data_IF_424801926567
#
_entry.id   IF_424801926567
#
_cell.length_a   1.000
_cell.length_b   1.000
_cell.length_c   1.000
_cell.angle_alpha   90.00
_cell.angle_beta   90.00
_cell.angle_gamma   90.00
#
_symmetry.space_group_name_H-M   'P 1'
#
loop_
_entity.id
_entity.type
_entity.pdbx_description
1 polymer ?
#
# COMPACT_ATOMS: atom_id res chain seq x y z
N UNK A 1 -7.86 -19.85 -1.16
CA UNK A 1 -6.44 -19.60 -2.13
C UNK A 1 -5.42 -18.91 -0.85
N UNK A 2 -4.09 -19.58 -1.15
CA UNK A 2 -3.42 -18.86 -0.57
C UNK A 2 -3.22 -17.75 -1.33
N UNK A 3 -2.95 -16.46 -0.40
CA UNK A 3 -2.95 -15.26 -1.25
C UNK A 3 -1.32 -15.38 -1.26
N UNK A 4 -0.68 -14.16 -2.63
CA UNK A 4 0.59 -13.60 -2.42
C UNK A 4 1.21 -13.07 -1.72
N UNK A 5 1.89 -13.49 -1.04
CA UNK A 5 2.93 -12.82 -0.03
C UNK A 5 3.49 -11.49 -0.25
N UNK A 6 3.46 -10.58 -1.15
CA UNK A 6 2.85 -9.51 -2.02
C UNK A 6 1.74 -8.34 -1.28
N UNK A 7 0.97 -8.93 -1.14
CA UNK A 7 -0.60 -8.63 -0.81
C UNK A 7 -0.58 -8.30 1.10
N UNK A 8 0.20 -9.24 1.46
CA UNK A 8 -0.05 -9.22 3.18
C UNK A 8 1.08 -8.25 3.58
N UNK A 9 1.91 -8.23 2.63
CA UNK A 9 3.42 -7.55 3.52
C UNK A 9 3.14 -6.21 2.42
N UNK A 10 2.23 -5.56 1.53
CA UNK A 10 1.79 -4.83 1.21
C UNK A 10 2.15 -3.02 1.26
N UNK A 11 1.75 -2.85 3.10
CA UNK A 11 2.04 -1.68 3.76
C UNK A 11 4.01 -1.78 3.98
N UNK A 12 4.76 -2.59 4.51
CA UNK A 12 5.97 -2.72 4.67
C UNK A 12 6.66 -2.57 3.88
N UNK A 13 6.14 -3.33 2.49
CA UNK A 13 6.99 -3.36 1.04
C UNK A 13 6.90 -1.89 0.25
N UNK A 14 5.71 -0.94 0.54
CA UNK A 14 5.35 0.39 0.12
C UNK A 14 6.45 1.24 1.10
N UNK A 15 6.18 1.24 2.24
CA UNK A 15 7.05 2.12 3.57
C UNK A 15 8.73 1.80 2.79
N UNK A 16 9.16 0.21 3.05
CA UNK A 16 10.83 0.16 2.59
C UNK A 16 10.53 0.70 0.90
N UNK A 17 9.69 1.00 0.17
CA UNK A 17 9.96 1.09 -1.47
C UNK A 17 10.29 2.70 -0.94
N UNK A 18 9.17 3.11 -0.59
CA UNK A 18 9.36 4.75 -0.38
C UNK A 18 10.85 5.16 0.14
N UNK A 19 11.29 4.44 1.89
CA UNK A 19 12.08 4.37 2.61
C UNK A 19 13.73 4.31 1.70
N UNK A 20 13.79 3.60 0.66
CA UNK A 20 14.59 3.40 -0.19
C UNK A 20 15.10 4.39 -1.33
N UNK A 21 13.79 5.16 -1.90
CA UNK A 21 13.89 6.02 -2.67
C UNK A 21 14.28 7.20 -2.13
N UNK A 22 13.54 7.53 -0.69
CA UNK A 22 14.07 8.90 -0.06
C UNK A 22 15.41 8.70 0.40
N UNK A 23 16.14 7.72 0.38
CA UNK A 23 17.72 7.93 0.71
C UNK A 23 18.33 7.93 -0.59
N UNK A 24 17.92 6.74 -1.31
CA UNK A 24 18.56 7.09 -2.90
C UNK A 24 18.45 9.21 -3.39
N UNK A 25 17.36 9.63 -2.79
CA UNK A 25 17.06 10.97 -3.53
C UNK A 25 18.49 11.63 -2.70
N UNK A 26 18.27 11.25 -1.06
CA UNK A 26 19.02 12.13 -0.68
C UNK A 26 20.25 12.29 -0.58
N UNK A 27 21.05 11.00 -0.65
CA UNK A 27 22.72 10.82 -1.38
C UNK A 27 22.80 11.10 -2.52
N UNK A 28 21.83 11.23 -3.58
CA UNK A 28 22.24 12.02 -4.73
C UNK A 28 22.18 13.80 -4.51
N UNK A 29 21.37 14.40 -3.83
CA UNK A 29 21.39 15.67 -3.13
C UNK A 29 23.28 16.03 -2.56
N UNK A 30 23.02 14.90 -1.60
CA UNK A 30 24.37 14.70 -1.10
C UNK A 30 25.90 15.37 -1.74
N UNK A 31 25.74 14.15 -3.04
CA UNK A 31 26.70 14.24 -4.04
C UNK A 31 26.87 15.72 -4.63
N UNK A 32 25.62 16.76 -5.16
CA UNK A 32 25.98 17.87 -5.28
C UNK A 32 26.10 18.96 -4.13
N UNK A 33 25.97 18.79 -3.25
CA UNK A 33 25.70 19.86 -2.44
C UNK A 33 27.06 19.55 -1.27
N UNK A 34 27.23 18.67 -1.12
CA UNK A 34 28.35 18.10 0.01
C UNK A 34 29.66 16.99 -0.85
N UNK A 35 29.92 17.42 -1.57
CA UNK A 35 30.69 16.37 -2.69
C UNK A 35 31.92 15.92 -1.52
N UNK A 36 32.67 16.90 -0.68
CA UNK A 36 33.38 15.95 0.29
C UNK A 36 33.15 15.33 1.38
N UNK A 37 31.87 15.16 1.56
CA UNK A 37 31.18 14.10 2.08
C UNK A 37 30.88 12.47 1.72
N UNK A 38 30.46 12.95 0.24
CA UNK A 38 29.84 12.10 -0.51
C UNK A 38 30.01 12.23 -1.97
N UNK A 39 30.99 11.54 -2.76
CA UNK A 39 31.38 11.72 -4.44
C UNK A 39 31.47 10.33 -4.88
N UNK A 40 30.52 10.05 -5.43
CA UNK A 40 29.79 9.66 -6.55
C UNK A 40 30.65 9.64 -8.47
N UNK A 41 31.86 10.66 -8.25
CA UNK A 41 32.05 10.94 -9.68
C UNK A 41 30.94 11.12 -10.75
N UNK A 42 30.19 11.43 -10.71
CA UNK A 42 29.11 12.21 -11.37
C UNK A 42 27.83 11.11 -11.43
N UNK A 43 27.82 10.38 -10.89
CA UNK A 43 26.28 9.61 -10.20
C UNK A 43 25.65 9.97 -10.13
N UNK A 44 25.36 11.15 -9.14
CA UNK A 44 24.40 12.01 -8.30
C UNK A 44 23.40 12.10 -9.07
N UNK A 45 23.66 12.25 -9.88
CA UNK A 45 22.45 12.74 -11.17
C UNK A 45 21.18 11.60 -10.94
N UNK A 46 21.89 10.54 -11.66
CA UNK A 46 21.09 9.41 -12.01
C UNK A 46 20.77 9.05 -10.56
N UNK A 47 21.20 9.24 -8.97
CA UNK A 47 20.82 8.48 -8.03
C UNK A 47 19.76 9.72 -8.06
N UNK A 48 19.47 11.04 -7.80
CA UNK A 48 18.59 12.08 -7.70
C UNK A 48 17.43 11.48 -8.73
N UNK A 49 17.46 11.12 -9.98
CA UNK A 49 16.70 10.75 -10.75
C UNK A 49 15.82 9.17 -10.20
N UNK A 50 16.55 8.16 -10.26
CA UNK A 50 16.11 7.19 -9.95
C UNK A 50 15.45 7.54 -8.39
N UNK A 51 16.20 8.09 -7.04
CA UNK A 51 15.06 8.23 -6.41
C UNK A 51 13.85 8.95 -6.27
N UNK A 52 13.70 9.88 -7.10
CA UNK A 52 12.75 10.50 -7.28
C UNK A 52 11.58 9.66 -8.45
N UNK A 53 11.98 8.61 -9.03
CA UNK A 53 11.44 7.85 -9.52
C UNK A 53 10.71 6.47 -8.77
N UNK A 54 11.77 6.21 -8.00
CA UNK A 54 11.07 5.42 -6.90
C UNK A 54 10.45 5.92 -5.78
N UNK A 55 10.22 6.76 -5.34
CA UNK A 55 9.26 7.78 -4.77
C UNK A 55 8.16 8.18 -4.83
N UNK A 56 8.33 8.37 -6.28
CA UNK A 56 6.63 8.31 -6.67
C UNK A 56 6.00 6.96 -7.31
N UNK A 57 6.72 6.16 -7.53
CA UNK A 57 6.08 4.66 -7.74
C UNK A 57 5.56 4.11 -6.24
N UNK A 58 6.20 4.50 -4.89
CA UNK A 58 5.92 4.20 -3.29
C UNK A 58 4.81 5.05 -3.81
N UNK A 59 4.78 5.92 -3.46
CA UNK A 59 3.72 7.03 -3.08
C UNK A 59 2.24 6.52 -4.34
N UNK A 60 2.51 6.31 -5.58
CA UNK A 60 1.25 5.68 -5.97
C UNK A 60 0.14 4.45 -5.30
N UNK A 61 1.95 3.41 -5.42
CA UNK A 61 1.08 2.54 -4.31
C UNK A 61 0.64 2.48 -3.45
N UNK A 62 0.70 3.44 -2.48
CA UNK A 62 0.70 3.27 -1.06
C UNK A 62 -0.79 4.37 -1.02
N UNK A 63 -0.92 5.40 -2.33
CA UNK A 63 -2.17 5.67 -2.42
C UNK A 63 -3.38 4.77 -3.08
N UNK A 64 -2.73 3.70 -4.08
CA UNK A 64 -3.50 2.60 -4.16
C UNK A 64 -4.06 1.93 -2.98
N UNK A 65 -3.18 1.65 -1.96
CA UNK A 65 -3.65 0.99 -1.07
C UNK A 65 -4.70 1.65 0.30
N UNK A 66 -4.52 2.24 -0.07
CA UNK A 66 -5.20 3.53 1.49
C UNK A 66 -6.58 3.99 0.46
N UNK A 67 -6.66 3.81 -0.99
CA UNK A 67 -8.06 4.18 -1.41
C UNK A 67 -8.91 2.44 -1.21
N UNK A 68 -8.51 1.43 -1.27
CA UNK A 68 -8.83 0.39 -1.25
C UNK A 68 -9.63 -0.09 0.09
N UNK A 69 -8.66 0.49 0.90
CA UNK A 69 -8.57 0.07 2.35
C UNK A 69 -9.96 0.74 3.00
N UNK A 70 -10.03 2.32 2.64
CA UNK A 70 -11.18 3.12 2.57
C UNK A 70 -12.48 2.87 2.05
N UNK A 71 -12.56 2.20 0.68
CA UNK A 71 -13.28 1.30 -0.10
C UNK A 71 -14.26 0.23 1.06
N UNK A 72 -13.21 -0.87 1.56
CA UNK A 72 -13.30 -1.79 2.58
C UNK A 72 -14.26 -0.94 3.61
N UNK A 73 -13.47 0.09 4.29
CA UNK A 73 -14.21 0.15 5.50
C UNK A 73 -15.53 1.15 5.61
N UNK A 74 -15.43 1.64 3.84
CA UNK A 74 -16.91 1.85 3.48
C UNK A 74 -18.20 1.14 2.99
N UNK A 75 -18.06 -0.20 2.54
CA UNK A 75 -18.94 -1.20 2.74
C UNK A 75 -18.80 -2.00 4.17
N UNK A 76 -18.18 -2.12 4.74
CA UNK A 76 -18.01 -2.07 6.33
C UNK A 76 -18.89 -1.75 7.01
N UNK A 77 -19.45 -0.62 6.50
CA UNK A 77 -19.81 0.74 7.49
C UNK A 77 -21.91 0.56 7.62
N UNK A 78 -22.01 -0.40 6.20
CA UNK A 78 -23.85 -0.51 6.15
C UNK A 78 -24.44 -1.28 7.22
N UNK A 79 -25.07 -0.75 7.53
CA UNK A 79 -26.01 -1.09 8.91
C UNK A 79 -27.39 -1.87 8.53
N UNK A 80 -27.79 -2.30 7.09
CA UNK A 80 -28.61 -2.76 7.03
C UNK A 80 -28.23 -4.22 6.71
N UNK A 81 -29.10 -5.92 6.83
CA UNK A 81 -29.10 -6.76 6.11
C UNK A 81 -29.11 -6.40 4.33
N UNK A 82 -30.09 -6.53 3.93
CA UNK A 82 -30.12 -6.09 2.52
C UNK A 82 -29.38 -5.63 1.89
N UNK A 83 -28.62 -4.49 2.21
CA UNK A 83 -27.29 -3.58 1.67
C UNK A 83 -26.54 -4.36 2.06
N UNK A 84 -26.18 -5.25 2.77
CA UNK A 84 -25.16 -6.06 3.16
C UNK A 84 -24.73 -7.44 2.01
N UNK A 85 -26.11 -8.17 1.71
CA UNK A 85 -26.12 -9.27 0.90
C UNK A 85 -25.94 -8.27 -0.48
N UNK A 86 -26.27 -7.04 -0.74
CA UNK A 86 -26.28 -6.76 -2.23
C UNK A 86 -24.55 -6.29 -2.39
N UNK A 87 -23.53 -6.13 -1.35
CA UNK A 87 -22.40 -6.04 -1.63
C UNK A 87 -21.34 -6.81 -1.01
N UNK A 88 -22.16 -8.35 -0.74
CA UNK A 88 -21.11 -9.42 -0.32
C UNK A 88 -20.39 -9.96 -0.77
N UNK A 89 -20.76 -9.63 -2.91
CA UNK A 89 -19.85 -10.32 -3.61
C UNK A 89 -18.67 -9.35 -3.82
N UNK A 90 -18.90 -7.96 -3.73
CA UNK A 90 -18.24 -6.72 -3.90
C UNK A 90 -17.03 -6.25 -2.54
N UNK A 91 -17.87 -6.90 -1.43
CA UNK A 91 -17.03 -6.95 -0.02
C UNK A 91 -16.14 -7.75 0.09
N UNK A 92 -16.18 -9.00 -0.50
CA UNK A 92 -15.23 -10.37 -0.52
C UNK A 92 -14.44 -10.27 -0.88
N UNK A 93 -14.89 -9.96 -2.77
CA UNK A 93 -13.43 -9.08 -3.63
C UNK A 93 -12.64 -8.21 -3.10
N UNK A 94 -12.90 -6.91 -2.68
CA UNK A 94 -12.08 -6.13 -2.09
C UNK A 94 -11.19 -6.75 -1.10
N UNK A 95 -11.95 -7.67 0.16
CA UNK A 95 -11.27 -8.51 0.86
C UNK A 95 -10.09 -8.94 0.80
N UNK A 96 -10.18 -9.84 -0.36
CA UNK A 96 -8.79 -10.42 -0.98
C UNK A 96 -8.05 -10.05 -1.59
N UNK A 97 -8.31 -8.47 -2.23
CA UNK A 97 -7.01 -7.69 -2.40
C UNK A 97 -6.60 -6.93 -0.95
N UNK A 98 -6.74 -7.49 -0.34
CA UNK A 98 -6.47 -6.84 1.13
C UNK A 98 -5.78 -7.78 2.11
N UNK A 99 -4.66 -7.12 3.26
CA UNK A 99 -4.19 -8.30 4.06
C UNK A 99 -4.98 -9.09 4.70
N UNK A 100 -4.84 -10.39 4.87
CA UNK A 100 -5.31 -11.23 5.56
C UNK A 100 -6.49 -10.46 7.28
N UNK A 101 -5.93 -10.28 7.47
CA UNK A 101 -6.82 -8.69 8.79
C UNK A 101 -7.89 -8.92 8.38
N UNK A 102 -8.35 -8.41 7.22
CA UNK A 102 -9.44 -8.06 6.81
C UNK A 102 -10.58 -9.13 6.53
N UNK A 103 -10.25 -10.43 5.95
CA UNK A 103 -10.73 -11.55 6.33
C UNK A 103 -12.23 -11.94 7.39
N UNK A 104 -10.97 -11.55 8.37
CA UNK A 104 -11.21 -11.64 9.65
C UNK A 104 -12.54 -10.60 9.98
N UNK A 105 -12.31 -9.85 9.72
CA UNK A 105 -13.47 -8.59 9.38
C UNK A 105 -14.70 -8.71 9.16
N UNK A 106 -14.66 -9.03 7.63
CA UNK A 106 -15.47 -9.51 6.63
C UNK A 106 -16.63 -10.53 7.40
N UNK A 107 -15.68 -11.68 7.71
CA UNK A 107 -16.14 -13.56 8.92
C UNK A 107 -16.94 -12.24 10.07
N UNK A 108 -16.16 -11.59 10.77
CA UNK A 108 -16.94 -11.37 11.89
C UNK A 108 -18.73 -10.48 11.41
N UNK A 109 -18.73 -9.41 10.54
CA UNK A 109 -19.72 -8.91 10.26
C UNK A 109 -20.89 -9.99 8.97
N UNK A 110 -20.38 -11.13 8.98
CA UNK A 110 -21.00 -11.87 8.33
C UNK A 110 -21.91 -12.91 9.43
N UNK A 111 -21.19 -13.10 10.46
CA UNK A 111 -21.53 -13.42 11.80
C UNK A 111 -22.87 -12.71 12.25
N UNK A 112 -22.93 -11.18 12.63
CA UNK A 112 -23.58 -9.88 12.79
C UNK A 112 -24.84 -10.34 12.07
N UNK A 113 -24.65 -10.46 10.85
CA UNK A 113 -25.99 -10.49 10.21
C UNK A 113 -26.90 -11.93 10.06
N UNK A 114 -25.90 -12.99 10.20
CA UNK A 114 -26.77 -14.64 10.54
C UNK A 114 -26.74 -14.98 8.94
N UNK A 115 -25.57 -14.19 8.02
CA UNK A 115 -25.44 -14.58 6.50
C UNK A 115 -24.10 -15.51 6.13
N UNK A 116 -24.96 -17.22 5.58
CA UNK A 116 -23.54 -17.77 5.36
C UNK A 116 -22.25 -17.19 4.45
#
# INVERSE_FOLDING_TARGET
MARPVYVEHALPFDCLLIGLGALLFVLGILDFYAPELFDVGGWGYYLVSIGFIVLLAGVLLLYGYVKRVRSFNKMMAVKSKKEFVAIKDELEYTAWRLPSRFDEKVANKKKEFDVK
#
